data_IF_406339884841
#
_entry.id   IF_406339884841
#
_cell.length_a   1.000
_cell.length_b   1.000
_cell.length_c   1.000
_cell.angle_alpha   90.00
_cell.angle_beta   90.00
_cell.angle_gamma   90.00
#
_symmetry.space_group_name_H-M   'P 1'
#
loop_
_entity.id
_entity.type
_entity.pdbx_description
1 polymer ?
#
# COMPACT_ATOMS: atom_id res chain seq x y z
N UNK A 1 1.03 -3.81 -1.70
CA UNK A 1 1.66 -1.99 -1.28
C UNK A 1 1.85 -1.41 -2.63
N UNK A 2 1.45 -0.56 -2.53
CA UNK A 2 2.06 0.43 -3.78
C UNK A 2 3.09 1.12 -2.93
N UNK A 3 4.18 1.64 -3.50
CA UNK A 3 5.23 2.85 -3.20
C UNK A 3 5.10 3.73 -4.36
N UNK A 4 5.09 5.09 -3.83
CA UNK A 4 4.74 6.04 -4.52
C UNK A 4 5.51 7.27 -3.98
N UNK A 5 6.50 7.45 -4.77
CA UNK A 5 7.22 9.12 -5.00
C UNK A 5 5.90 9.99 -5.09
N UNK A 6 6.00 10.87 -3.90
CA UNK A 6 4.69 11.36 -4.18
C UNK A 6 5.20 13.12 -5.41
N UNK A 7 4.16 13.34 -5.91
CA UNK A 7 4.43 14.19 -6.96
C UNK A 7 3.11 15.13 -7.05
N UNK A 8 3.39 15.99 -8.54
CA UNK A 8 2.58 17.03 -8.88
C UNK A 8 1.65 16.80 -9.73
N UNK A 9 1.03 16.69 -9.49
CA UNK A 9 -0.61 16.72 -10.69
C UNK A 9 -0.55 17.56 -11.78
N UNK A 10 -0.65 17.05 -12.88
CA UNK A 10 -0.69 18.33 -13.97
C UNK A 10 -1.92 19.16 -13.95
N UNK A 11 -2.13 20.52 -13.76
CA UNK A 11 -2.92 21.35 -13.85
C UNK A 11 -3.04 22.55 -14.83
N UNK A 12 -2.21 23.49 -14.65
CA UNK A 12 -1.96 24.02 -15.56
C UNK A 12 -1.13 24.38 -16.38
N UNK A 13 0.12 23.11 -15.72
CA UNK A 13 1.44 22.66 -16.27
C UNK A 13 1.86 21.62 -15.59
N UNK A 14 2.84 20.56 -16.20
CA UNK A 14 3.48 19.54 -15.74
C UNK A 14 4.08 19.93 -14.78
N UNK A 15 4.29 19.35 -13.72
CA UNK A 15 5.45 19.24 -12.47
C UNK A 15 6.10 17.74 -12.33
N UNK A 16 7.19 17.49 -12.79
CA UNK A 16 7.80 16.45 -12.16
C UNK A 16 8.19 16.09 -10.64
N UNK A 17 7.85 17.23 -9.83
CA UNK A 17 8.57 17.35 -8.13
C UNK A 17 7.46 16.74 -7.77
N UNK A 18 8.14 16.89 -6.24
CA UNK A 18 6.91 16.44 -5.23
C UNK A 18 6.39 17.34 -4.40
N UNK A 19 4.66 16.82 -4.56
CA UNK A 19 4.20 17.39 -3.31
C UNK A 19 2.97 16.35 -3.09
N UNK A 20 1.75 16.48 -2.54
CA UNK A 20 0.68 15.14 -2.47
C UNK A 20 -0.56 15.23 -2.84
N UNK A 21 -0.35 15.90 -4.33
CA UNK A 21 -1.29 16.22 -5.08
C UNK A 21 -1.96 15.18 -4.99
N UNK A 22 -1.34 13.78 -5.91
CA UNK A 22 -1.34 13.07 -6.19
C UNK A 22 -1.79 11.93 -5.09
N UNK A 23 -1.04 11.71 -4.12
CA UNK A 23 -1.38 11.29 -2.91
C UNK A 23 -2.73 11.27 -2.38
N UNK A 24 -3.56 12.67 -2.44
CA UNK A 24 -4.75 12.98 -1.74
C UNK A 24 -5.79 12.99 -2.71
N UNK A 25 -5.52 12.50 -3.76
CA UNK A 25 -6.75 12.28 -4.75
C UNK A 25 -7.41 11.32 -4.48
N UNK A 26 -6.48 10.29 -3.76
CA UNK A 26 -6.48 8.96 -4.07
C UNK A 26 -7.10 8.33 -2.25
N UNK A 27 -7.38 9.36 -1.22
CA UNK A 27 -7.69 9.17 -0.05
C UNK A 27 -8.72 8.55 0.55
N UNK A 28 -10.08 8.77 -0.58
CA UNK A 28 -11.08 7.80 -0.44
C UNK A 28 -11.15 6.96 -0.96
N UNK A 29 -10.30 5.94 -1.91
CA UNK A 29 -9.97 4.67 -2.34
C UNK A 29 -10.24 3.73 -1.30
N UNK A 30 -10.05 4.02 0.47
CA UNK A 30 -9.96 2.73 1.10
C UNK A 30 -8.98 1.97 1.56
N UNK A 31 -7.57 2.57 0.93
CA UNK A 31 -6.32 2.27 1.20
C UNK A 31 -5.99 2.82 2.60
N UNK A 32 -5.09 2.17 2.85
CA UNK A 32 -4.20 3.41 4.33
C UNK A 32 -3.23 3.55 3.56
N UNK A 33 -3.04 5.07 3.71
CA UNK A 33 -1.95 5.64 3.51
C UNK A 33 -0.90 5.94 4.50
N UNK A 34 0.27 5.64 4.29
CA UNK A 34 1.45 5.54 5.20
C UNK A 34 2.45 6.32 4.95
N UNK A 35 2.84 7.31 5.35
CA UNK A 35 3.84 8.16 5.27
C UNK A 35 5.18 8.25 5.55
N UNK A 36 6.38 8.24 4.52
CA UNK A 36 7.90 8.95 5.02
C UNK A 36 8.33 9.99 5.17
N UNK A 37 8.91 10.58 5.75
CA UNK A 37 9.67 11.73 5.90
C UNK A 37 11.20 12.06 5.96
N UNK A 38 11.86 11.25 5.54
CA UNK A 38 13.20 10.72 5.85
C UNK A 38 13.71 9.58 5.16
N UNK A 39 14.58 9.26 4.32
CA UNK A 39 15.29 7.76 3.57
C UNK A 39 15.12 6.88 4.33
N UNK A 40 15.79 6.72 5.65
CA UNK A 40 15.03 5.89 6.60
C UNK A 40 13.89 5.13 6.62
N UNK A 41 13.41 6.54 6.96
CA UNK A 41 11.77 6.34 7.23
C UNK A 41 11.07 5.65 6.41
N UNK A 42 11.76 6.14 4.66
CA UNK A 42 10.93 5.05 3.77
C UNK A 42 11.62 3.68 3.86
N UNK A 43 12.79 2.97 4.63
CA UNK A 43 13.40 1.82 4.77
C UNK A 43 12.33 0.78 6.14
N UNK A 44 12.30 1.73 6.87
CA UNK A 44 11.43 1.24 7.97
C UNK A 44 9.46 0.90 7.47
N UNK A 45 8.88 2.30 6.63
CA UNK A 45 7.64 2.29 6.95
C UNK A 45 7.36 1.70 5.49
N UNK A 46 8.60 1.09 4.66
CA UNK A 46 8.06 -0.16 3.64
C UNK A 46 7.86 -1.22 4.35
N UNK A 47 8.39 -1.76 5.24
CA UNK A 47 8.51 -2.88 5.74
C UNK A 47 7.21 -2.93 6.57
N UNK A 48 6.92 -1.89 7.36
CA UNK A 48 5.29 -1.52 8.26
C UNK A 48 4.68 -2.05 6.99
N UNK A 49 4.54 -1.32 6.29
CA UNK A 49 3.28 -1.63 4.98
C UNK A 49 3.13 -2.91 4.60
N UNK A 50 4.18 -3.51 4.46
CA UNK A 50 4.48 -4.65 4.05
C UNK A 50 3.51 -6.29 4.95
N UNK A 51 4.47 -5.49 6.42
CA UNK A 51 3.49 -6.55 7.12
C UNK A 51 2.35 -6.49 7.87
N UNK A 52 2.23 -5.13 7.94
CA UNK A 52 0.26 -4.16 8.04
C UNK A 52 -0.30 -5.17 7.29
N UNK A 53 -0.06 -4.86 5.90
CA UNK A 53 -1.53 -5.21 4.98
C UNK A 53 -1.69 -6.88 4.99
N UNK A 54 -0.63 -7.46 5.18
CA UNK A 54 -0.88 -9.33 5.07
C UNK A 54 -1.78 -9.22 6.83
N UNK A 55 -1.73 -8.65 7.79
CA UNK A 55 -2.60 -8.81 9.35
C UNK A 55 -3.64 -8.36 8.43
N UNK A 56 -3.45 -6.95 8.46
CA UNK A 56 -4.74 -6.44 8.35
C UNK A 56 -5.87 -6.56 7.20
N UNK A 57 -5.52 -6.75 5.88
CA UNK A 57 -6.04 -7.50 5.22
C UNK A 57 -6.51 -6.18 3.93
N UNK A 58 -6.01 -4.72 4.56
CA UNK A 58 -6.23 -3.69 3.49
C UNK A 58 -4.94 -3.44 2.65
N UNK A 59 -4.92 -3.06 1.73
CA UNK A 59 -4.05 -2.38 1.11
C UNK A 59 -3.42 -1.34 1.48
N UNK A 60 -1.87 -1.23 1.56
CA UNK A 60 -1.18 -0.11 1.99
C UNK A 60 -0.94 0.83 0.58
N UNK A 61 -1.09 2.19 0.44
CA UNK A 61 -0.47 3.04 0.08
C UNK A 61 0.79 3.44 0.71
N UNK A 62 2.07 3.07 0.82
CA UNK A 62 3.71 3.48 1.40
C UNK A 62 3.73 4.77 0.29
N UNK A 63 4.31 6.02 0.85
CA UNK A 63 4.67 7.55 0.10
C UNK A 63 5.62 8.14 1.15
N UNK A 64 6.82 8.80 0.44
CA UNK A 64 7.28 9.52 0.70
C UNK A 64 7.62 11.02 -0.40
N UNK A 65 8.06 11.93 -0.58
CA UNK A 65 8.31 12.90 -1.56
C UNK A 65 9.21 13.03 -2.70
N UNK A 66 8.70 12.82 -3.56
CA UNK A 66 9.54 13.20 -5.03
C UNK A 66 10.63 13.94 -4.80
N UNK A 67 11.65 13.36 -5.22
CA UNK A 67 13.22 14.07 -5.54
C UNK A 67 13.59 14.50 -3.81
N UNK A 68 12.49 15.48 -3.38
CA UNK A 68 12.78 15.85 -2.05
C UNK A 68 13.56 14.34 -1.04
N UNK A 69 12.61 12.93 -0.51
CA UNK A 69 13.39 11.72 -0.18
C UNK A 69 13.73 11.08 -1.21
N UNK A 70 12.83 10.89 -2.39
CA UNK A 70 13.11 9.84 -3.19
C UNK A 70 14.51 9.46 -3.85
N UNK A 71 15.03 10.76 -3.94
CA UNK A 71 16.43 11.01 -4.50
C UNK A 71 17.53 11.72 -3.21
N UNK A 72 17.10 11.94 -2.31
CA UNK A 72 18.12 12.27 -1.33
C UNK A 72 19.05 11.05 -1.32
N UNK A 73 20.56 11.50 -0.53
CA UNK A 73 21.08 10.71 -0.74
C UNK A 73 21.84 10.52 0.74
N UNK A 74 21.58 9.32 1.89
CA UNK A 74 21.51 9.35 3.25
C UNK A 74 22.17 7.77 3.76
N UNK A 75 23.41 7.98 4.93
CA UNK A 75 23.36 6.75 5.28
C UNK A 75 22.64 6.07 5.65
N UNK A 76 22.12 5.19 6.04
CA UNK A 76 21.15 4.43 6.69
C UNK A 76 21.82 3.30 7.25
N UNK A 77 20.43 2.73 8.12
CA UNK A 77 20.61 1.03 8.80
C UNK A 77 19.57 0.12 7.61
N UNK A 78 20.09 -0.49 6.96
CA UNK A 78 19.45 -1.62 6.36
C UNK A 78 18.91 -2.96 6.92
N UNK A 79 17.62 -3.08 6.94
CA UNK A 79 17.13 -4.01 7.43
C UNK A 79 17.46 -5.43 6.51
N UNK A 80 18.08 -6.31 6.89
CA UNK A 80 18.19 -7.40 6.38
C UNK A 80 17.32 -8.75 5.77
N UNK A 81 17.11 -9.06 4.50
CA UNK A 81 15.84 -9.75 4.60
C UNK A 81 15.56 -10.65 5.31
N UNK A 82 16.67 -11.11 5.92
CA UNK A 82 16.81 -12.38 7.04
C UNK A 82 15.55 -12.29 8.37
N UNK A 83 16.07 -10.75 8.66
CA UNK A 83 15.05 -10.09 9.84
C UNK A 83 13.97 -9.78 9.40
N UNK A 84 13.76 -9.47 8.42
CA UNK A 84 12.19 -9.04 7.84
C UNK A 84 11.42 -10.44 7.66
N UNK A 85 12.34 -11.54 7.02
CA UNK A 85 11.60 -13.08 7.49
C UNK A 85 11.22 -13.34 8.55
N UNK A 86 11.98 -13.05 9.55
CA UNK A 86 11.23 -13.40 11.20
C UNK A 86 9.95 -12.83 11.42
N UNK A 87 9.92 -11.63 10.78
CA UNK A 87 8.53 -10.60 11.23
C UNK A 87 7.34 -11.06 10.34
N UNK A 88 7.68 -11.58 9.39
CA UNK A 88 6.26 -11.99 8.50
C UNK A 88 5.39 -13.40 9.21
N UNK A 89 3.96 -12.96 9.11
CA UNK A 89 3.46 -13.76 9.56
C UNK A 89 2.67 -15.01 8.40
N UNK A 90 3.39 -15.93 8.63
CA UNK A 90 3.21 -17.43 7.63
C UNK A 90 1.72 -17.51 7.42
N UNK A 91 0.67 -17.80 8.90
CA UNK A 91 -0.45 -18.51 8.44
C UNK A 91 -1.33 -17.27 7.78
N UNK A 92 -0.82 -15.89 7.84
CA UNK A 92 -1.65 -14.39 6.96
C UNK A 92 -1.50 -15.28 5.65
N UNK A 93 -0.08 -15.21 5.17
CA UNK A 93 -0.17 -15.27 3.55
C UNK A 93 -0.23 -16.88 2.99
N UNK A 94 -0.46 -17.83 4.30
CA UNK A 94 -0.85 -19.14 3.61
C UNK A 94 -2.35 -19.24 3.04
N UNK A 95 -3.49 -18.38 4.30
CA UNK A 95 -4.46 -17.56 4.28
C UNK A 95 -4.88 -16.90 3.28
N UNK A 96 -3.81 -16.15 2.70
CA UNK A 96 -3.97 -15.26 1.26
C UNK A 96 -3.95 -16.22 0.30
N UNK A 97 -3.00 -17.20 0.08
CA UNK A 97 -2.69 -18.18 -1.24
C UNK A 97 -4.65 -19.17 -1.24
N UNK A 98 -4.61 -19.51 -0.23
CA UNK A 98 -6.14 -19.90 -0.29
C UNK A 98 -6.98 -19.55 -0.80
N UNK A 99 -7.00 -18.28 -0.38
CA UNK A 99 -8.31 -17.35 -1.25
C UNK A 99 -8.16 -16.78 -2.87
N UNK A 100 -6.87 -17.35 -3.16
CA UNK A 100 -6.32 -16.84 -4.71
C UNK A 100 -7.68 -17.68 -5.67
N UNK A 101 -8.23 -17.24 -6.81
CA UNK A 101 -8.83 -17.24 -7.87
C UNK A 101 -8.26 -19.24 -7.91
N UNK A 102 -8.43 -20.21 -7.85
CA UNK A 102 -8.07 -21.46 -8.88
C UNK A 102 -9.01 -22.15 -9.30
N UNK A 103 -9.01 -22.83 -10.19
CA UNK A 103 -10.12 -23.89 -11.06
C UNK A 103 -10.50 -24.79 -10.14
N UNK A 104 -9.46 -25.51 -9.51
CA UNK A 104 -9.74 -26.73 -8.34
C UNK A 104 -10.45 -26.38 -7.07
N UNK A 105 -10.58 -24.95 -6.80
CA UNK A 105 -11.39 -24.33 -5.80
C UNK A 105 -11.83 -23.06 -6.29
N UNK A 106 -13.34 -22.82 -7.36
CA UNK A 106 -13.54 -21.75 -7.52
C UNK A 106 -14.77 -21.12 -6.38
N UNK A 107 -14.13 -19.79 -6.83
CA UNK A 107 -14.97 -18.61 -6.33
C UNK A 107 -15.18 -17.33 -7.00
N UNK A 108 -16.26 -16.85 -6.96
CA UNK A 108 -17.32 -15.71 -7.78
C UNK A 108 -16.94 -14.24 -7.02
N UNK A 109 -15.94 -13.58 -7.48
CA UNK A 109 -15.59 -12.18 -6.49
C UNK A 109 -16.05 -11.22 -7.77
N UNK A 110 -16.62 -9.45 -7.50
CA UNK A 110 -16.59 -9.02 -8.17
C UNK A 110 -18.46 -8.79 -8.74
N UNK A 111 -19.47 -9.51 -8.39
CA UNK A 111 -20.66 -9.68 -8.75
C UNK A 111 -21.03 -7.88 -8.58
N UNK A 112 -22.76 -7.68 -9.58
CA UNK A 112 -23.16 -6.64 -9.17
C UNK A 112 -24.53 -7.11 -8.30
N UNK A 113 -24.67 -6.20 -7.50
CA UNK A 113 -25.45 -5.68 -6.25
C UNK A 113 -26.71 -4.96 -6.33
N UNK A 114 -27.73 -5.32 -5.90
CA UNK A 114 -29.16 -4.13 -5.97
C UNK A 114 -28.83 -3.72 -5.13
N UNK A 115 -29.67 -2.50 -4.69
CA UNK A 115 -30.19 -1.78 -3.54
C UNK A 115 -30.70 -2.44 -2.03
N UNK A 116 -30.74 -3.51 -2.96
CA UNK A 116 -31.32 -4.35 -1.68
C UNK A 116 -30.08 -4.88 -0.15
N UNK A 117 -29.19 -5.14 -0.66
CA UNK A 117 -27.95 -5.79 -0.33
C UNK A 117 -26.53 -5.04 -0.43
N UNK A 118 -26.48 -4.09 -1.19
CA UNK A 118 -25.36 -3.51 -1.56
C UNK A 118 -24.36 -2.88 -0.27
N UNK A 119 -25.42 -2.30 0.61
CA UNK A 119 -25.08 -1.28 1.59
C UNK A 119 -24.94 -1.73 3.03
N UNK A 120 -24.80 -2.92 2.63
CA UNK A 120 -25.17 -4.01 3.72
C UNK A 120 -23.74 -4.55 3.66
N UNK A 121 -23.59 -5.25 2.14
CA UNK A 121 -21.99 -5.77 2.04
C UNK A 121 -20.81 -4.92 1.91
N UNK A 122 -21.29 -3.34 1.87
CA UNK A 122 -19.83 -2.73 1.93
C UNK A 122 -19.64 -1.87 3.44
N UNK A 123 -20.36 -2.05 4.47
CA UNK A 123 -19.91 -1.92 5.38
C UNK A 123 -19.95 -3.11 6.59
N UNK A 124 -20.19 -4.25 6.24
CA UNK A 124 -20.16 -5.97 6.78
C UNK A 124 -18.67 -5.97 7.10
#
# INVERSE_FOLDING_TARGET
VFHVSARALAAHALSIFGDHSDINATRQTGFALLASNSVQEAMDMALVAHLATLETQVPFLHFFDGFRTSHEIQKIEEISYDDMKQLVNWEKVEAFRKRALNPEHPVQRGTAQNPDTYFQNREA
#
